data_IF_664064937995
#
_entry.id   IF_664064937995
#
_cell.length_a   1.000
_cell.length_b   1.000
_cell.length_c   1.000
_cell.angle_alpha   90.00
_cell.angle_beta   90.00
_cell.angle_gamma   90.00
#
_symmetry.space_group_name_H-M   'P 1'
#
loop_
_entity.id
_entity.type
_entity.pdbx_description
1 polymer ?
#
# COMPACT_ATOMS: atom_id res chain seq x y z
N UNK A 1 36.29 -38.09 -27.36
CA UNK A 1 37.00 -37.14 -27.32
C UNK A 1 35.91 -35.54 -27.34
N UNK A 2 34.52 -35.76 -28.24
CA UNK A 2 33.25 -35.08 -27.99
C UNK A 2 32.52 -34.40 -27.17
N UNK A 3 32.59 -35.38 -26.22
CA UNK A 3 31.59 -34.73 -24.71
C UNK A 3 32.66 -34.08 -23.91
N UNK A 4 33.66 -34.25 -23.38
CA UNK A 4 34.34 -33.63 -22.97
C UNK A 4 34.53 -32.12 -22.87
N UNK A 5 34.33 -31.53 -24.11
CA UNK A 5 34.28 -30.26 -24.86
C UNK A 5 32.94 -29.49 -24.50
N UNK A 6 31.92 -30.46 -24.77
CA UNK A 6 30.34 -30.04 -24.04
C UNK A 6 30.01 -29.80 -22.90
N UNK A 7 30.69 -30.60 -22.03
CA UNK A 7 30.66 -30.14 -20.54
C UNK A 7 31.55 -29.25 -20.24
N UNK A 8 32.71 -28.73 -20.51
CA UNK A 8 33.78 -27.91 -20.40
C UNK A 8 32.87 -26.49 -20.87
N UNK A 9 32.50 -26.46 -22.33
CA UNK A 9 31.44 -25.75 -22.86
C UNK A 9 30.36 -24.61 -21.83
N UNK A 10 29.70 -25.48 -21.35
CA UNK A 10 28.17 -25.93 -20.71
C UNK A 10 28.76 -25.21 -19.39
N UNK A 11 29.72 -25.87 -18.74
CA UNK A 11 30.42 -25.25 -17.21
C UNK A 11 30.21 -23.51 -17.51
N UNK A 12 31.21 -23.34 -18.92
CA UNK A 12 31.33 -22.00 -18.72
C UNK A 12 29.78 -21.00 -19.29
N UNK A 13 29.65 -21.30 -20.42
CA UNK A 13 28.44 -20.49 -21.02
C UNK A 13 27.22 -20.66 -19.62
N UNK A 14 26.73 -21.53 -18.73
CA UNK A 14 25.90 -21.67 -17.73
C UNK A 14 25.94 -20.30 -16.51
N UNK A 15 27.44 -20.04 -16.23
CA UNK A 15 27.27 -18.78 -15.31
C UNK A 15 27.48 -17.55 -15.67
N UNK A 16 28.29 -17.40 -17.04
CA UNK A 16 28.13 -15.96 -18.10
C UNK A 16 26.82 -15.96 -18.09
N UNK A 17 25.71 -16.95 -18.70
CA UNK A 17 24.52 -16.83 -19.15
C UNK A 17 23.63 -16.11 -18.21
N UNK A 18 23.85 -16.42 -16.92
CA UNK A 18 23.02 -16.51 -15.44
C UNK A 18 23.40 -14.86 -15.36
N UNK A 19 25.17 -14.65 -15.42
CA UNK A 19 25.36 -12.93 -15.17
C UNK A 19 24.40 -12.11 -16.26
N UNK A 20 23.89 -12.53 -17.28
CA UNK A 20 23.88 -11.58 -18.37
C UNK A 20 22.29 -11.49 -18.13
N UNK A 21 22.00 -12.85 -17.88
CA UNK A 21 20.41 -12.22 -17.57
C UNK A 21 19.96 -11.75 -16.10
N UNK A 22 21.06 -11.84 -15.17
CA UNK A 22 20.79 -10.94 -14.10
C UNK A 22 20.86 -9.65 -14.40
N UNK A 23 21.89 -9.53 -15.25
CA UNK A 23 22.16 -7.80 -15.73
C UNK A 23 21.03 -7.40 -16.36
N UNK A 24 20.33 -8.39 -17.36
CA UNK A 24 18.88 -7.95 -18.13
C UNK A 24 18.45 -7.29 -17.31
N UNK A 25 17.77 -8.34 -16.30
CA UNK A 25 16.42 -8.47 -15.54
C UNK A 25 16.45 -7.00 -14.74
N UNK A 26 18.16 -6.22 -13.76
CA UNK A 26 18.04 -4.94 -13.08
C UNK A 26 17.75 -4.14 -14.14
N UNK A 27 18.56 -3.86 -15.45
CA UNK A 27 18.29 -2.97 -16.29
C UNK A 27 16.81 -2.91 -16.71
N UNK A 28 16.58 -3.78 -16.78
CA UNK A 28 14.47 -4.13 -17.08
C UNK A 28 14.05 -3.45 -15.80
N UNK A 29 14.56 -3.84 -14.30
CA UNK A 29 13.74 -3.30 -12.92
C UNK A 29 13.87 -1.73 -13.12
N UNK A 30 15.25 -1.65 -13.70
CA UNK A 30 15.29 0.21 -13.27
C UNK A 30 14.80 0.68 -14.28
N UNK A 31 14.17 0.54 -15.40
CA UNK A 31 13.74 1.23 -16.34
C UNK A 31 11.94 1.19 -16.41
N UNK A 32 11.75 -0.29 -15.30
CA UNK A 32 10.12 -0.44 -15.08
C UNK A 32 9.35 0.51 -14.97
N UNK A 33 8.61 0.69 -15.68
CA UNK A 33 7.43 2.06 -15.05
C UNK A 33 7.50 1.82 -13.21
N UNK A 34 6.71 0.71 -13.06
CA UNK A 34 7.14 0.90 -11.48
C UNK A 34 8.30 1.54 -10.88
N UNK A 35 9.43 1.41 -11.38
CA UNK A 35 10.85 2.01 -10.61
C UNK A 35 11.05 3.95 -10.77
N UNK A 36 10.28 4.00 -12.03
CA UNK A 36 10.12 5.44 -11.65
C UNK A 36 9.51 6.12 -10.84
N UNK A 37 10.52 6.89 -10.00
CA UNK A 37 10.40 7.64 -8.85
C UNK A 37 8.89 8.96 -8.98
N UNK A 38 7.61 8.69 -8.70
CA UNK A 38 6.43 9.60 -8.85
C UNK A 38 7.48 11.16 -9.46
N UNK A 39 6.98 12.11 -9.91
CA UNK A 39 7.32 13.27 -9.65
C UNK A 39 6.50 13.87 -8.53
N UNK A 40 7.31 14.30 -7.79
CA UNK A 40 6.48 15.02 -6.67
C UNK A 40 7.73 14.10 -5.80
N UNK A 41 8.43 15.38 -5.32
CA UNK A 41 9.54 14.42 -4.31
C UNK A 41 9.45 13.62 -3.53
N UNK A 42 9.89 12.81 -3.16
CA UNK A 42 9.71 11.92 -1.71
C UNK A 42 10.11 12.85 -0.29
N UNK A 43 9.54 14.20 -0.77
CA UNK A 43 9.77 14.90 0.31
C UNK A 43 9.41 14.79 1.55
N UNK A 44 10.84 14.10 2.38
CA UNK A 44 10.43 14.03 4.43
C UNK A 44 9.24 13.47 4.63
N UNK A 45 9.09 11.43 4.31
CA UNK A 45 8.19 11.10 4.38
C UNK A 45 7.83 11.00 6.19
N UNK A 46 7.61 12.07 6.93
CA UNK A 46 7.13 12.51 7.78
C UNK A 46 7.10 13.22 8.87
N UNK A 47 7.03 14.29 7.59
CA UNK A 47 6.88 15.50 7.66
C UNK A 47 4.66 16.09 7.67
N UNK A 48 4.56 16.64 8.45
CA UNK A 48 2.89 17.12 8.38
C UNK A 48 3.01 17.95 7.17
N UNK A 49 2.08 17.17 5.83
CA UNK A 49 1.73 18.05 4.98
C UNK A 49 0.45 17.44 4.41
N UNK A 50 0.10 18.82 4.12
CA UNK A 50 -1.70 18.38 3.94
C UNK A 50 -1.21 17.74 2.41
N UNK A 51 -1.67 17.04 1.87
CA UNK A 51 -2.13 16.20 0.54
C UNK A 51 -2.64 16.99 -0.59
N UNK A 52 -2.25 17.40 -1.70
CA UNK A 52 -2.68 17.81 -2.96
C UNK A 52 -3.68 17.28 -3.58
N UNK A 53 -5.19 18.43 -4.35
CA UNK A 53 -5.53 17.35 -4.86
C UNK A 53 -5.10 16.62 -5.85
N UNK A 54 -3.76 16.25 -6.30
CA UNK A 54 -3.56 15.52 -7.41
C UNK A 54 -3.09 14.11 -6.45
N UNK A 55 -2.49 14.68 -5.27
CA UNK A 55 -2.02 13.31 -4.36
C UNK A 55 -3.21 12.53 -4.48
N UNK A 56 -4.24 12.95 -3.91
CA UNK A 56 -5.49 12.67 -2.96
C UNK A 56 -6.67 11.66 -4.66
N UNK A 57 -6.52 12.30 -5.60
CA UNK A 57 -7.25 11.99 -6.65
C UNK A 57 -5.87 10.57 -7.50
N UNK A 58 -4.62 10.60 -7.27
CA UNK A 58 -3.69 9.44 -7.39
C UNK A 58 -3.97 8.25 -6.77
N UNK A 59 -4.23 8.18 -5.54
CA UNK A 59 -5.03 7.44 -4.82
C UNK A 59 -6.07 6.78 -5.19
N UNK A 60 -7.11 7.56 -5.63
CA UNK A 60 -8.12 7.34 -5.95
C UNK A 60 -8.08 6.18 -7.21
N UNK A 61 -7.35 6.82 -7.95
CA UNK A 61 -7.36 6.36 -9.20
C UNK A 61 -6.59 4.65 -9.11
N UNK A 62 -5.57 4.53 -8.05
CA UNK A 62 -4.88 3.85 -7.54
C UNK A 62 -5.79 2.56 -7.04
N UNK A 63 -7.15 2.96 -5.80
CA UNK A 63 -7.60 2.14 -6.05
C UNK A 63 -8.43 1.30 -7.26
N UNK A 64 -9.44 2.58 -7.38
CA UNK A 64 -10.19 2.41 -8.47
C UNK A 64 -10.05 1.30 -9.45
N UNK A 65 -8.99 1.97 -9.91
CA UNK A 65 -8.62 1.03 -11.84
C UNK A 65 -7.25 0.28 -11.63
N UNK A 66 -6.02 0.47 -10.54
CA UNK A 66 -5.29 -0.24 -10.75
C UNK A 66 -5.95 -2.08 -9.77
N UNK A 67 -6.50 -1.52 -8.60
CA UNK A 67 -6.78 -2.57 -7.60
C UNK A 67 -8.23 -3.23 -8.62
N UNK A 68 -8.67 -2.50 -8.99
CA UNK A 68 -10.13 -2.13 -9.52
C UNK A 68 -11.48 -2.61 -8.63
N UNK A 69 -12.79 -3.15 -9.38
CA UNK A 69 -13.48 -3.41 -8.35
C UNK A 69 -13.22 -4.91 -7.09
N UNK A 70 -13.68 -4.39 -6.33
CA UNK A 70 -13.61 -5.18 -5.08
C UNK A 70 -14.74 -4.59 -4.22
N UNK A 71 -15.62 -5.98 -4.50
CA UNK A 71 -17.07 -6.07 -3.73
C UNK A 71 -16.66 -6.69 -2.40
N UNK A 72 -17.17 -6.50 -1.00
CA UNK A 72 -16.92 -6.84 -0.10
C UNK A 72 -17.06 -8.47 -0.20
N UNK A 73 -17.88 -9.16 -0.96
CA UNK A 73 -17.81 -10.62 -1.31
C UNK A 73 -16.93 -10.94 -1.89
N UNK A 74 -16.07 -10.41 -2.63
CA UNK A 74 -14.60 -10.60 -3.07
C UNK A 74 -13.22 -10.82 -2.16
N UNK A 75 -13.19 -11.79 -1.04
CA UNK A 75 -12.12 -11.62 -0.45
C UNK A 75 -10.83 -11.42 -0.77
N UNK A 76 -10.46 -11.45 -2.17
CA UNK A 76 -9.29 -11.51 -2.51
C UNK A 76 -8.98 -10.29 -2.70
N UNK A 77 -9.86 -9.98 -3.55
CA UNK A 77 -9.87 -8.11 -3.73
C UNK A 77 -9.85 -6.91 -2.82
N UNK A 78 -10.71 -7.61 -1.41
CA UNK A 78 -10.48 -6.67 0.01
C UNK A 78 -9.24 -7.20 0.22
N UNK A 79 -9.10 -8.44 0.61
CA UNK A 79 -7.34 -8.53 1.22
C UNK A 79 -6.17 -7.67 0.53
N UNK A 80 -6.54 -7.52 -1.22
CA UNK A 80 -5.35 -6.61 -1.86
C UNK A 80 -5.52 -5.85 -1.52
N UNK A 81 -6.50 -5.09 -1.24
CA UNK A 81 -6.78 -3.42 -0.61
C UNK A 81 -6.43 -3.04 0.33
N UNK A 82 -6.64 -4.28 1.27
CA UNK A 82 -6.41 -3.62 2.88
C UNK A 82 -4.61 -3.81 2.94
N UNK A 83 -3.64 -4.75 1.91
CA UNK A 83 -2.52 -4.92 2.53
C UNK A 83 -2.18 -3.52 1.51
N UNK A 84 -2.45 -3.60 0.73
CA UNK A 84 -2.02 -1.73 0.06
C UNK A 84 -2.25 -0.40 1.00
N UNK A 85 -3.61 -0.27 1.74
CA UNK A 85 -3.97 0.52 2.90
C UNK A 85 -2.60 0.21 3.97
N UNK A 86 -2.66 -1.09 4.32
CA UNK A 86 -1.55 -1.37 5.16
C UNK A 86 -0.42 -0.79 5.01
N UNK A 87 -0.05 -1.05 3.96
CA UNK A 87 1.35 -0.57 3.23
C UNK A 87 1.36 0.84 3.09
N UNK A 88 0.48 1.94 3.12
CA UNK A 88 0.03 3.03 2.11
C UNK A 88 0.61 3.77 4.01
N UNK A 89 0.03 3.39 5.60
CA UNK A 89 0.29 3.82 6.62
C UNK A 89 0.93 3.25 7.33
N UNK A 90 2.16 2.28 6.72
CA UNK A 90 3.20 1.58 7.23
C UNK A 90 3.98 2.75 7.67
N UNK A 91 4.80 3.03 8.25
CA UNK A 91 6.37 3.52 8.99
C UNK A 91 7.45 4.06 7.43
N UNK A 92 7.38 3.00 6.64
CA UNK A 92 8.12 3.72 5.87
C UNK A 92 7.51 4.65 4.23
N UNK A 93 5.93 4.60 4.64
CA UNK A 93 5.17 5.36 4.10
C UNK A 93 4.64 6.68 4.50
N UNK A 94 3.75 6.51 5.17
CA UNK A 94 3.33 7.95 5.97
C UNK A 94 3.77 7.71 7.59
N UNK A 95 4.35 7.04 7.99
CA UNK A 95 4.94 6.80 9.39
C UNK A 95 4.24 6.14 10.67
N UNK A 96 3.05 5.67 9.93
CA UNK A 96 2.88 4.59 11.26
C UNK A 96 2.49 3.50 11.53
N UNK A 97 2.93 2.57 12.69
CA UNK A 97 2.64 1.28 13.03
C UNK A 97 1.10 0.93 12.87
N UNK A 98 0.70 0.49 11.93
CA UNK A 98 -0.33 0.19 11.37
C UNK A 98 -0.53 -1.14 12.14
N UNK A 99 -1.74 -1.63 12.38
CA UNK A 99 -2.49 -3.18 12.73
C UNK A 99 -3.28 -3.48 12.15
N UNK A 100 -3.64 -4.65 12.10
CA UNK A 100 -4.44 -5.87 11.46
C UNK A 100 -5.21 -6.68 12.02
N UNK A 101 -6.61 -6.30 12.60
CA UNK A 101 -7.66 -6.95 13.00
C UNK A 101 -8.43 -7.86 11.84
N UNK A 102 -8.79 -8.92 12.39
CA UNK A 102 -9.15 -10.14 11.42
C UNK A 102 -10.84 -10.44 11.89
N UNK A 103 -11.85 -10.37 11.10
CA UNK A 103 -13.11 -10.52 11.28
C UNK A 103 -13.96 -11.94 10.58
N UNK A 104 -14.78 -12.11 10.55
CA UNK A 104 -15.56 -13.01 10.11
C UNK A 104 -15.31 -14.98 10.40
N UNK A 105 -15.51 -15.60 9.70
CA UNK A 105 -15.97 -16.79 9.99
C UNK A 105 -14.76 -17.32 10.24
N UNK A 106 -13.96 -17.78 11.73
CA UNK A 106 -12.83 -18.48 12.39
C UNK A 106 -11.90 -17.42 11.88
N UNK A 107 -12.31 -15.97 12.33
CA UNK A 107 -10.97 -15.03 12.25
C UNK A 107 -10.38 -14.42 11.03
N UNK A 108 -10.98 -14.71 9.80
CA UNK A 108 -9.94 -14.76 8.94
C UNK A 108 -10.62 -14.51 7.16
N UNK A 109 -11.73 -13.58 7.33
CA UNK A 109 -12.45 -13.53 5.72
C UNK A 109 -11.89 -12.02 5.58
N UNK A 110 -12.13 -11.07 6.52
CA UNK A 110 -12.08 -9.66 6.30
C UNK A 110 -10.80 -9.05 7.31
N UNK A 111 -9.84 -7.87 6.77
CA UNK A 111 -9.03 -7.25 7.40
C UNK A 111 -9.61 -5.86 7.54
N UNK A 112 -8.91 -5.64 8.93
CA UNK A 112 -9.79 -4.15 9.31
C UNK A 112 -8.08 -3.65 9.75
N UNK A 113 -7.83 -2.80 8.87
CA UNK A 113 -6.48 -1.95 8.87
C UNK A 113 -6.71 -0.95 10.02
N UNK A 114 -5.88 -0.99 11.12
CA UNK A 114 -5.58 0.13 12.13
C UNK A 114 -4.76 1.15 12.19
N UNK A 115 -4.92 2.73 12.28
CA UNK A 115 -3.71 3.09 12.67
C UNK A 115 -3.88 4.37 13.62
N UNK A 116 -3.07 4.42 14.85
CA UNK A 116 -3.15 5.20 15.67
C UNK A 116 -1.79 6.04 16.18
N UNK A 117 -2.57 7.38 16.41
CA UNK A 117 -1.74 8.46 16.84
C UNK A 117 -2.22 8.57 18.65
N UNK A 118 -1.21 8.24 19.72
CA UNK A 118 -1.83 8.27 20.94
C UNK A 118 -2.11 9.62 20.87
N UNK A 119 -3.24 10.12 22.24
CA UNK A 119 -3.19 11.89 22.40
C UNK A 119 -1.96 11.22 23.85
N UNK A 120 -1.80 12.94 24.24
CA UNK A 120 -1.00 13.50 25.64
C UNK A 120 -1.85 13.56 26.59
N UNK A 121 -2.77 14.29 26.54
CA UNK A 121 -3.49 14.34 28.04
C UNK A 121 -4.55 13.51 28.20
N UNK A 122 -5.41 12.96 26.91
CA UNK A 122 -6.87 12.62 27.22
C UNK A 122 -6.58 11.27 25.85
N UNK A 123 -5.81 10.50 26.15
CA UNK A 123 -5.51 9.11 25.53
C UNK A 123 -6.37 8.27 25.37
N UNK A 124 -7.66 8.14 26.22
CA UNK A 124 -8.45 7.60 26.28
C UNK A 124 -9.70 7.84 25.45
N UNK A 125 -9.90 9.39 25.08
CA UNK A 125 -10.64 10.10 24.03
C UNK A 125 -10.39 9.61 22.71
N UNK A 126 -11.02 9.27 22.07
CA UNK A 126 -10.62 8.32 20.61
C UNK A 126 -11.57 9.03 19.78
N UNK A 127 -10.68 9.88 18.71
CA UNK A 127 -11.31 10.33 17.59
C UNK A 127 -11.05 9.11 16.20
N UNK A 128 -12.32 8.80 16.08
CA UNK A 128 -12.24 7.53 14.96
C UNK A 128 -12.94 8.01 13.58
N UNK A 129 -11.69 7.68 12.77
CA UNK A 129 -11.76 8.33 11.45
C UNK A 129 -12.26 6.85 10.78
N UNK A 130 -13.14 6.70 10.12
CA UNK A 130 -13.46 5.23 9.30
C UNK A 130 -13.75 5.52 8.11
N UNK A 131 -13.12 4.80 7.11
CA UNK A 131 -13.43 4.50 5.71
C UNK A 131 -14.04 3.21 5.39
N UNK A 132 -15.13 2.87 4.49
CA UNK A 132 -14.89 1.58 3.67
C UNK A 132 -14.41 1.63 2.40
N UNK A 133 -13.26 0.29 2.25
CA UNK A 133 -12.88 0.41 1.24
C UNK A 133 -13.08 -0.81 0.11
N UNK A 134 -14.46 -1.46 0.09
CA UNK A 134 -15.28 -1.91 -1.03
C UNK A 134 -16.01 -1.51 -1.81
N UNK A 135 -16.30 -1.73 -2.65
CA UNK A 135 -16.92 -0.76 -4.30
C UNK A 135 -17.97 -1.53 -4.36
N UNK A 136 -18.95 -1.56 -4.39
CA UNK A 136 -19.86 -1.89 -5.15
C UNK A 136 -19.85 -2.67 -6.54
N UNK A 137 -20.28 -3.82 -6.58
CA UNK A 137 -20.33 -5.10 -7.70
C UNK A 137 -20.44 -4.82 -8.79
N UNK A 138 -18.95 -5.15 -9.40
CA UNK A 138 -18.97 -4.76 -11.08
C UNK A 138 -19.07 -3.16 -11.28
N UNK A 139 -18.08 -2.66 -10.13
CA UNK A 139 -17.76 -1.14 -10.48
C UNK A 139 -16.41 -1.27 -9.82
N UNK A 140 -15.67 -0.21 -10.40
CA UNK A 140 -14.67 0.56 -9.58
C UNK A 140 -14.75 0.80 -8.24
N UNK A 141 -15.47 1.54 -8.43
CA UNK A 141 -15.58 2.42 -6.91
C UNK A 141 -14.98 3.49 -6.23
N UNK A 142 -14.74 4.53 -7.95
CA UNK A 142 -13.67 5.22 -7.36
C UNK A 142 -14.55 6.58 -6.41
N UNK A 143 -16.00 6.83 -6.45
CA UNK A 143 -16.73 7.94 -5.30
C UNK A 143 -17.27 6.64 -4.79
N UNK A 144 -16.89 5.46 -4.57
CA UNK A 144 -18.18 4.39 -3.38
C UNK A 144 -16.95 3.12 -3.79
N UNK A 145 -15.99 3.39 -2.67
CA UNK A 145 -15.70 4.18 -1.58
C UNK A 145 -14.16 4.72 -1.73
N UNK A 146 -13.51 4.71 -2.77
CA UNK A 146 -11.66 5.05 -2.98
C UNK A 146 -11.84 6.77 -2.74
N UNK A 147 -12.62 7.38 -2.93
CA UNK A 147 -13.15 8.76 -2.47
C UNK A 147 -12.26 8.90 -0.94
N UNK A 148 -13.09 8.20 -0.14
CA UNK A 148 -12.98 8.48 1.41
C UNK A 148 -11.75 7.32 1.82
N UNK A 149 -11.45 6.71 1.40
CA UNK A 149 -9.98 6.05 1.61
C UNK A 149 -8.59 7.16 1.44
N UNK A 150 -8.99 7.84 -0.12
CA UNK A 150 -7.74 8.41 -0.25
C UNK A 150 -8.03 10.16 0.87
N UNK A 151 -9.29 10.18 1.09
CA UNK A 151 -8.85 11.42 2.37
C UNK A 151 -8.73 10.59 3.91
N UNK A 152 -9.31 9.53 3.98
CA UNK A 152 -8.04 8.99 5.62
C UNK A 152 -7.07 8.62 5.21
N UNK A 153 -6.39 8.51 3.96
CA UNK A 153 -4.80 8.35 4.06
C UNK A 153 -4.06 9.68 3.91
N UNK A 154 -4.85 10.75 3.41
CA UNK A 154 -4.76 12.46 3.35
C UNK A 154 -4.38 12.75 5.09
N UNK A 155 -5.27 12.44 5.55
CA UNK A 155 -5.45 13.05 6.92
C UNK A 155 -4.37 12.30 7.94
N UNK A 156 -4.22 10.93 7.66
CA UNK A 156 -3.37 10.11 8.67
C UNK A 156 -1.85 11.36 7.72
N UNK A 157 -1.66 11.32 6.59
CA UNK A 157 -0.42 11.85 6.50
C UNK A 157 -0.26 13.27 7.11
N UNK A 158 -1.47 14.13 7.01
CA UNK A 158 -1.61 15.25 7.69
C UNK A 158 -1.19 15.34 9.40
N UNK A 159 -1.79 14.20 9.88
CA UNK A 159 -1.57 14.25 11.35
C UNK A 159 -0.29 13.11 12.22
N UNK A 160 0.36 12.83 11.15
CA UNK A 160 1.67 12.10 11.67
C UNK A 160 2.48 13.18 12.16
N UNK A 161 3.02 12.72 13.05
CA UNK A 161 3.69 13.05 13.94
C UNK A 161 3.33 14.41 14.52
N UNK A 162 1.67 14.78 14.61
CA UNK A 162 1.48 15.83 15.60
C UNK A 162 1.12 15.49 17.11
N UNK A 163 1.21 16.71 17.91
CA UNK A 163 0.71 16.38 19.33
C UNK A 163 -0.38 16.37 19.31
N UNK A 164 -1.59 15.88 19.96
CA UNK A 164 -2.99 15.39 19.77
C UNK A 164 -3.51 15.56 21.67
N UNK A 165 -4.29 16.59 21.93
CA UNK A 165 -4.83 15.70 23.65
C UNK A 165 -5.40 14.61 23.06
N UNK A 166 -5.99 14.25 22.61
CA UNK A 166 -7.00 12.75 21.91
C UNK A 166 -6.37 11.75 21.35
N UNK A 167 -6.40 10.84 21.48
CA UNK A 167 -6.35 9.76 20.10
C UNK A 167 -6.13 9.85 19.13
N UNK A 168 -5.79 9.55 18.58
CA UNK A 168 -6.98 9.68 16.51
C UNK A 168 -6.31 8.48 16.16
N UNK A 169 -7.18 7.67 15.98
CA UNK A 169 -7.66 6.46 15.26
C UNK A 169 -8.19 6.36 13.68
N UNK A 170 -7.30 5.37 12.82
CA UNK A 170 -8.02 5.49 11.25
C UNK A 170 -8.18 4.17 11.27
N UNK A 171 -9.08 3.92 11.06
CA UNK A 171 -9.96 2.59 10.65
C UNK A 171 -10.52 2.47 9.48
N UNK A 172 -9.73 1.85 8.40
CA UNK A 172 -10.47 1.52 6.96
C UNK A 172 -10.80 -0.58 7.06
N UNK A 173 -12.02 -0.67 6.39
CA UNK A 173 -12.92 -1.69 6.76
C UNK A 173 -13.35 -2.10 4.97
N UNK A 174 -13.64 -3.67 5.04
CA UNK A 174 -14.16 -3.71 3.65
C UNK A 174 -15.98 -3.41 3.80
#
# INVERSE_FOLDING_TARGET
>A
MKQSNVIKIGLVILPFGMMFLGALSLIYSLNAPASKSREGGRSVLNMKVLSTPDELNALVQRQAYDIGSRPWKDKDKTRITAKWIESELSEENIGFRSQVTFIGDKGKDYRIVEAELPGESLAEEVLLVVSNFSSPDSCPGANSNASSVSILLGLARYFVNTKNMRTIRFVACP
#
